data_IF_958222949759
#
_entry.id   IF_958222949759
#
_cell.length_a   1.000
_cell.length_b   1.000
_cell.length_c   1.000
_cell.angle_alpha   90.00
_cell.angle_beta   90.00
_cell.angle_gamma   90.00
#
_symmetry.space_group_name_H-M   'P 1'
#
loop_
_entity.id
_entity.type
_entity.pdbx_description
1 polymer ?
#
# COMPACT_ATOMS: atom_id res chain seq x y z
N UNK A 1 1.55 14.59 8.52
CA UNK A 1 2.82 14.02 8.09
C UNK A 1 2.29 12.02 8.51
N UNK A 2 2.97 11.34 7.62
CA UNK A 2 2.56 10.08 7.66
C UNK A 2 3.90 9.15 7.91
N UNK A 3 3.50 7.95 8.63
CA UNK A 3 4.97 7.67 9.22
C UNK A 3 4.32 5.72 8.86
N UNK A 4 4.83 4.88 7.81
CA UNK A 4 4.79 3.73 7.85
C UNK A 4 6.05 2.85 8.66
N UNK A 5 4.80 2.16 9.30
CA UNK A 5 5.86 0.83 10.43
C UNK A 5 6.04 -0.51 9.25
N UNK A 6 6.56 -0.87 8.82
CA UNK A 6 7.29 -1.90 7.48
C UNK A 6 7.24 -2.99 8.63
N UNK A 7 6.74 -3.94 8.35
CA UNK A 7 6.45 -5.55 8.66
C UNK A 7 7.08 -6.54 7.67
N UNK A 8 8.20 -7.78 7.79
CA UNK A 8 8.03 -8.39 6.54
C UNK A 8 7.82 -9.93 6.59
N UNK A 9 7.19 -10.57 6.96
CA UNK A 9 7.00 -12.16 6.64
C UNK A 9 7.10 -13.26 5.66
N UNK A 10 8.23 -12.15 4.82
CA UNK A 10 8.38 -13.00 3.12
C UNK A 10 10.34 -12.61 3.25
N UNK A 11 10.96 -13.09 2.79
CA UNK A 11 12.50 -12.74 2.71
C UNK A 11 12.85 -12.53 1.64
N UNK A 12 11.79 -12.77 0.48
CA UNK A 12 11.82 -12.54 -0.62
C UNK A 12 11.91 -10.62 -0.93
N UNK A 13 11.41 -10.23 -0.11
CA UNK A 13 11.16 -8.89 -0.31
C UNK A 13 12.56 -8.20 -0.13
N UNK A 14 13.49 -8.78 0.81
CA UNK A 14 15.03 -7.86 0.81
C UNK A 14 15.27 -8.33 -0.49
N UNK A 15 15.03 -9.22 -1.31
CA UNK A 15 15.91 -9.31 -2.45
C UNK A 15 16.17 -7.86 -3.70
N UNK A 16 14.40 -7.50 -3.12
CA UNK A 16 13.99 -5.85 -4.52
C UNK A 16 14.25 -4.64 -3.69
N UNK A 17 13.61 -4.65 -2.32
CA UNK A 17 13.59 -3.37 -1.47
C UNK A 17 14.75 -3.93 -0.62
N UNK A 18 15.66 -3.49 -0.43
CA UNK A 18 16.51 -3.25 0.56
C UNK A 18 16.23 -2.30 1.92
N UNK A 19 15.93 -1.33 2.32
CA UNK A 19 15.77 -0.74 3.35
C UNK A 19 13.99 -0.30 2.70
N UNK A 20 13.30 -1.10 3.34
CA UNK A 20 11.98 -1.01 3.15
C UNK A 20 11.36 0.08 3.63
N UNK A 21 11.80 0.35 5.15
CA UNK A 21 11.18 1.46 5.56
C UNK A 21 11.22 2.67 5.40
N UNK A 22 12.20 2.99 5.21
CA UNK A 22 13.08 4.26 3.94
C UNK A 22 12.26 4.32 3.25
N UNK A 23 12.35 3.59 2.22
CA UNK A 23 11.72 3.45 0.97
C UNK A 23 9.73 3.96 0.84
N UNK A 24 9.45 3.46 1.98
CA UNK A 24 7.72 3.74 1.76
C UNK A 24 7.62 4.81 2.75
N UNK A 25 8.54 5.16 3.54
CA UNK A 25 8.09 6.76 4.24
C UNK A 25 8.57 7.81 3.28
N UNK A 26 9.46 7.33 2.56
CA UNK A 26 9.95 8.63 1.71
C UNK A 26 8.92 8.90 0.10
N UNK A 27 8.47 7.57 0.06
CA UNK A 27 7.19 7.84 -0.96
C UNK A 27 6.24 8.87 -0.38
N UNK A 28 5.54 8.30 1.11
CA UNK A 28 4.60 8.88 2.02
C UNK A 28 4.97 10.40 1.83
N UNK A 29 6.25 11.10 2.03
CA UNK A 29 6.74 11.97 2.22
C UNK A 29 6.65 13.06 1.51
N UNK A 30 6.46 12.41 -0.23
CA UNK A 30 6.15 13.19 -1.50
C UNK A 30 5.13 13.12 -2.00
N UNK A 31 4.03 12.37 -1.22
CA UNK A 31 2.46 12.64 -1.86
C UNK A 31 1.87 13.97 -1.77
N UNK A 32 0.78 14.41 -2.82
CA UNK A 32 0.32 15.84 -2.81
C UNK A 32 0.15 15.87 -1.11
N UNK A 33 0.33 17.79 -1.59
CA UNK A 33 -0.10 18.25 0.20
C UNK A 33 -1.43 17.68 0.72
N UNK A 34 -2.74 17.26 0.03
CA UNK A 34 -3.49 16.58 0.16
C UNK A 34 -3.66 15.51 1.51
N UNK A 35 -2.70 15.09 0.43
CA UNK A 35 -2.57 13.44 1.67
C UNK A 35 -1.08 13.57 2.68
N UNK A 36 -0.74 14.37 2.53
CA UNK A 36 0.64 14.42 3.39
C UNK A 36 0.25 14.35 5.00
N UNK A 37 -0.38 15.02 5.50
CA UNK A 37 -1.19 15.85 6.83
C UNK A 37 0.14 16.37 7.58
N UNK A 38 0.64 17.45 7.03
CA UNK A 38 1.68 18.06 7.81
C UNK A 38 1.44 18.51 9.27
N UNK A 39 0.17 18.94 9.35
CA UNK A 39 -0.45 19.36 10.47
C UNK A 39 -0.24 18.10 12.00
N UNK A 40 -0.60 16.78 11.42
CA UNK A 40 -0.52 16.23 12.27
C UNK A 40 -0.06 15.04 11.92
N UNK A 41 0.29 13.90 12.92
CA UNK A 41 1.29 12.62 12.96
C UNK A 41 0.27 11.26 12.49
N UNK A 42 -0.17 10.56 11.59
CA UNK A 42 -0.45 9.92 11.30
C UNK A 42 0.26 8.59 10.82
N UNK A 43 -0.24 7.26 11.44
CA UNK A 43 0.24 6.26 11.24
C UNK A 43 -0.50 4.92 10.22
N UNK A 44 0.72 4.10 9.56
CA UNK A 44 -0.11 2.74 9.44
C UNK A 44 0.82 1.60 9.31
N UNK A 45 0.16 0.58 9.25
CA UNK A 45 1.13 -0.93 9.26
C UNK A 45 1.09 -1.11 7.47
N UNK A 46 2.32 -1.46 7.48
CA UNK A 46 2.49 -1.92 6.08
C UNK A 46 2.86 -3.72 6.85
N UNK A 47 2.42 -4.52 5.85
CA UNK A 47 2.76 -5.80 5.67
C UNK A 47 3.11 -6.49 4.88
N UNK A 48 4.22 -6.64 4.22
CA UNK A 48 5.01 -7.24 3.23
C UNK A 48 4.87 -9.12 2.98
N UNK A 49 3.71 -9.50 2.32
CA UNK A 49 3.74 -10.71 3.03
C UNK A 49 3.55 -11.91 1.56
N UNK A 50 2.86 -12.80 1.51
CA UNK A 50 2.96 -14.07 0.93
C UNK A 50 1.53 -14.47 0.06
N UNK A 51 1.84 -15.25 -0.89
CA UNK A 51 0.09 -15.22 -1.48
C UNK A 51 -0.74 -16.47 -0.43
N UNK A 52 0.15 -17.09 0.32
CA UNK A 52 0.18 -18.40 1.18
C UNK A 52 -0.90 -17.81 3.05
N UNK A 53 -0.11 -16.66 2.90
CA UNK A 53 -0.32 -15.90 4.24
C UNK A 53 -1.37 -14.26 3.99
N UNK A 54 -1.53 -14.02 2.56
CA UNK A 54 -2.54 -13.60 2.27
C UNK A 54 -4.27 -13.94 2.45
N UNK A 55 -4.25 -15.27 1.88
CA UNK A 55 -5.20 -15.95 1.70
C UNK A 55 -5.58 -16.50 3.26
N UNK A 56 -4.90 -16.76 3.70
CA UNK A 56 -5.41 -16.72 5.59
C UNK A 56 -6.05 -15.80 5.99
N UNK A 57 -5.50 -14.70 6.27
CA UNK A 57 -6.31 -13.26 6.22
C UNK A 57 -7.44 -13.27 5.37
N UNK A 58 -7.92 -13.18 3.63
CA UNK A 58 -8.59 -13.04 2.93
C UNK A 58 -9.59 -13.41 3.82
N UNK A 59 -9.40 -15.14 3.88
CA UNK A 59 -10.33 -16.09 4.67
C UNK A 59 -10.48 -15.67 6.00
N UNK A 60 -9.97 -15.38 6.90
CA UNK A 60 -10.45 -14.98 8.06
C UNK A 60 -11.20 -13.44 8.24
N UNK A 61 -10.88 -12.62 7.66
CA UNK A 61 -11.42 -11.47 7.80
C UNK A 61 -12.79 -10.86 6.25
N UNK A 62 -12.38 -11.75 5.34
CA UNK A 62 -13.20 -11.31 4.35
C UNK A 62 -13.75 -12.43 4.05
N UNK A 63 -14.17 -13.57 4.15
CA UNK A 63 -14.13 -15.34 3.84
C UNK A 63 -14.48 -15.35 2.49
N UNK A 64 -13.26 -15.11 1.96
CA UNK A 64 -12.88 -15.53 0.86
C UNK A 64 -11.43 -15.94 0.49
N UNK A 65 -12.10 -17.62 0.31
CA UNK A 65 -10.80 -18.49 0.37
C UNK A 65 -9.95 -18.43 -0.94
N UNK A 66 -9.18 -17.06 -1.08
CA UNK A 66 -8.15 -17.17 -2.25
C UNK A 66 -6.88 -16.02 -1.79
N UNK A 67 -6.02 -16.47 -2.60
CA UNK A 67 -4.87 -14.83 -1.92
C UNK A 67 -5.06 -13.88 -2.95
N UNK A 68 -4.65 -12.45 -2.87
CA UNK A 68 -5.15 -11.64 -3.52
C UNK A 68 -3.76 -10.62 -3.73
N UNK A 69 -3.49 -9.71 -4.67
CA UNK A 69 -2.37 -8.57 -4.38
C UNK A 69 -1.80 -8.04 -2.91
N UNK A 70 -3.17 -7.49 -2.58
CA UNK A 70 -3.67 -6.66 -1.73
C UNK A 70 -4.55 -6.71 -1.02
N UNK A 71 -4.63 -6.26 0.66
CA UNK A 71 -5.53 -5.79 1.49
C UNK A 71 -6.03 -5.08 2.13
N UNK A 72 -6.70 -4.22 2.52
CA UNK A 72 -6.49 -3.22 3.18
C UNK A 72 -7.91 -2.95 3.85
N UNK A 73 -7.42 -3.00 5.26
CA UNK A 73 -8.51 -2.67 6.73
C UNK A 73 -8.08 -1.49 7.31
N UNK A 74 -8.96 -0.52 6.81
CA UNK A 74 -9.06 0.87 7.54
C UNK A 74 -9.14 0.89 9.43
N UNK A 75 -8.86 1.91 10.05
CA UNK A 75 -8.77 1.36 11.04
C UNK A 75 -10.20 2.69 11.74
N UNK A 76 -11.32 1.80 12.11
CA UNK A 76 -12.51 2.86 12.05
C UNK A 76 -12.23 3.15 13.53
N UNK A 77 -12.11 4.09 13.69
CA UNK A 77 -12.16 4.62 15.05
C UNK A 77 -11.97 5.33 15.55
N UNK A 78 -11.87 6.04 16.16
CA UNK A 78 -11.94 6.87 17.32
C UNK A 78 -10.86 7.69 16.50
N UNK A 79 -11.00 8.93 16.29
CA UNK A 79 -10.20 10.50 16.25
C UNK A 79 -9.05 10.26 16.80
N UNK A 80 -9.28 9.52 18.23
CA UNK A 80 -8.04 10.03 19.00
C UNK A 80 -6.77 9.30 18.50
N UNK A 81 -6.88 8.36 17.56
CA UNK A 81 -5.71 7.40 17.63
C UNK A 81 -5.50 7.95 15.78
N UNK A 82 -4.20 8.50 15.72
CA UNK A 82 -4.18 8.97 14.22
C UNK A 82 -3.19 7.73 13.41
N UNK A 83 -4.14 6.82 13.97
CA UNK A 83 -4.08 5.58 12.81
C UNK A 83 -4.73 5.28 11.98
N UNK A 84 -4.35 4.96 10.77
CA UNK A 84 -4.83 4.89 8.98
C UNK A 84 -5.77 3.53 9.04
N UNK A 85 -4.79 2.46 9.61
CA UNK A 85 -5.04 1.17 9.04
C UNK A 85 -4.15 0.18 8.57
N UNK A 86 -4.45 -0.93 8.47
CA UNK A 86 -3.33 -1.65 7.53
C UNK A 86 -3.64 -2.34 6.07
N UNK A 87 -2.12 -2.16 5.57
CA UNK A 87 -1.70 -2.44 3.99
C UNK A 87 -1.19 -3.76 4.07
N UNK A 88 -1.90 -5.25 3.84
CA UNK A 88 -0.85 -6.18 3.41
C UNK A 88 -0.92 -6.36 1.65
N UNK A 89 0.64 -6.86 1.54
CA UNK A 89 0.90 -6.90 -0.16
C UNK A 89 1.53 -8.28 0.22
N UNK A 90 1.21 -8.92 -1.19
CA UNK A 90 1.38 -10.25 -1.53
C UNK A 90 2.88 -10.38 -2.96
N UNK A 91 3.70 -10.59 -2.06
CA UNK A 91 4.99 -10.65 -2.79
C UNK A 91 4.83 -11.64 -4.48
N UNK A 92 3.83 -13.04 -4.22
CA UNK A 92 3.80 -13.44 -5.12
C UNK A 92 2.99 -12.79 -6.65
N UNK A 93 2.72 -11.90 -6.16
CA UNK A 93 1.83 -10.81 -7.30
C UNK A 93 2.69 -9.80 -7.49
N UNK A 94 3.49 -9.44 -6.77
CA UNK A 94 4.14 -8.31 -7.06
C UNK A 94 5.58 -8.20 -8.27
N UNK A 95 6.17 -9.59 -7.84
CA UNK A 95 7.27 -10.38 -8.64
C UNK A 95 6.62 -11.15 -9.78
N UNK A 96 5.43 -10.59 -10.82
CA UNK A 96 5.12 -11.54 -11.90
C UNK A 96 5.39 -10.34 -12.82
N UNK A 97 5.42 -10.33 -14.05
CA UNK A 97 6.52 -11.86 -14.49
C UNK A 97 7.62 -11.79 -13.65
N UNK A 98 8.15 -12.69 -13.18
CA UNK A 98 9.51 -13.15 -12.51
C UNK A 98 10.90 -12.17 -12.98
N UNK A 99 10.96 -11.85 -14.17
CA UNK A 99 11.98 -11.21 -14.86
C UNK A 99 12.03 -9.67 -14.47
N UNK A 100 10.52 -9.21 -14.16
CA UNK A 100 10.73 -8.07 -13.45
C UNK A 100 12.18 -6.72 -13.15
N UNK A 101 12.45 -5.93 -14.14
CA UNK A 101 13.70 -4.93 -13.45
C UNK A 101 13.23 -4.46 -11.89
N UNK A 102 14.24 -3.89 -11.42
CA UNK A 102 13.71 -3.44 -9.94
C UNK A 102 13.35 -1.61 -10.00
N UNK A 103 12.93 -1.62 -11.35
CA UNK A 103 12.45 -0.14 -11.47
C UNK A 103 10.80 -0.77 -11.76
N UNK A 104 10.72 -1.81 -12.49
CA UNK A 104 9.32 -2.04 -12.57
C UNK A 104 8.87 -2.63 -11.20
N UNK A 105 9.53 -3.32 -10.53
CA UNK A 105 9.09 -4.47 -9.29
C UNK A 105 8.47 -3.33 -8.25
N UNK A 106 9.50 -1.80 -8.26
CA UNK A 106 9.17 -0.86 -7.72
C UNK A 106 8.13 0.01 -8.05
N UNK A 107 7.99 -0.09 -9.24
CA UNK A 107 6.74 0.86 -9.84
C UNK A 107 5.26 -0.09 -9.42
N UNK A 108 5.54 -1.46 -9.66
CA UNK A 108 4.39 -2.06 -9.16
C UNK A 108 3.83 -2.38 -7.66
N UNK A 109 4.86 -2.13 -6.62
CA UNK A 109 4.80 -2.00 -5.41
C UNK A 109 4.13 -0.49 -4.98
N UNK A 110 4.74 0.25 -5.65
CA UNK A 110 4.48 1.63 -5.31
C UNK A 110 2.70 1.92 -5.83
N UNK A 111 2.35 1.33 -7.14
CA UNK A 111 0.88 1.58 -7.12
C UNK A 111 -0.19 0.62 -6.71
N UNK A 112 0.61 -0.09 -5.76
CA UNK A 112 -0.49 -0.97 -5.33
C UNK A 112 -0.50 -0.56 -3.61
N UNK A 113 0.89 0.10 -3.28
CA UNK A 113 0.92 0.75 -1.80
C UNK A 113 -0.13 2.10 -2.20
N UNK A 114 -0.05 2.59 -2.94
CA UNK A 114 -1.30 3.74 -3.04
C UNK A 114 -2.73 3.46 -3.26
N UNK A 115 -2.79 2.25 -4.18
CA UNK A 115 -4.46 1.95 -3.81
C UNK A 115 -4.64 1.22 -2.42
N UNK A 116 -4.14 0.93 -2.14
CA UNK A 116 -4.15 0.50 -0.44
C UNK A 116 -4.18 1.66 0.19
N UNK A 117 -3.49 2.47 0.63
CA UNK A 117 -3.33 3.82 1.08
C UNK A 117 -5.15 4.72 1.02
N UNK A 118 -5.42 4.60 -0.37
CA UNK A 118 -6.73 5.24 -0.24
C UNK A 118 -7.80 4.71 0.03
N UNK A 119 -7.75 3.37 0.01
CA UNK A 119 -8.62 2.33 0.77
C UNK A 119 -8.68 2.57 2.02
N UNK A 120 -7.49 2.51 2.55
CA UNK A 120 -7.84 3.64 4.58
C UNK A 120 -8.35 4.68 4.21
N UNK A 121 -8.50 5.50 3.51
CA UNK A 121 -9.16 6.83 3.38
C UNK A 121 -10.64 6.79 3.15
N UNK A 122 -10.90 5.38 3.19
CA UNK A 122 -12.40 5.46 2.38
C UNK A 122 -12.66 5.39 1.15
N UNK A 123 -11.71 5.58 0.02
CA UNK A 123 -11.77 5.46 -1.15
C UNK A 123 -12.97 3.95 -1.66
N UNK A 124 -13.38 4.31 -2.62
CA UNK A 124 -14.07 2.81 -2.95
C UNK A 124 -14.21 2.92 -4.59
N UNK A 125 -14.03 1.54 -5.13
CA UNK A 125 -14.43 1.34 -6.75
C UNK A 125 -15.53 0.58 -6.74
N UNK A 126 -16.34 0.20 -6.13
CA UNK A 126 -17.41 -0.48 -6.66
C UNK A 126 -18.34 -0.19 -7.47
N UNK A 127 -18.97 1.38 -7.36
CA UNK A 127 -19.69 2.31 -7.78
C UNK A 127 -18.56 2.92 -9.32
N UNK A 128 -18.98 3.03 -10.58
CA UNK A 128 -18.31 3.53 -11.58
C UNK A 128 -18.13 5.41 -11.22
N UNK A 129 -18.46 5.46 -10.65
CA UNK A 129 -18.18 7.17 -10.11
C UNK A 129 -17.10 7.03 -9.32
N UNK A 130 -17.30 6.01 -8.17
CA UNK A 130 -16.41 5.78 -7.17
C UNK A 130 -14.87 5.59 -7.75
N UNK A 131 -14.83 4.41 -8.53
CA UNK A 131 -13.66 3.93 -9.44
C UNK A 131 -12.83 5.33 -10.39
N UNK A 132 -13.57 5.89 -10.88
CA UNK A 132 -13.22 7.26 -11.66
C UNK A 132 -12.51 8.12 -10.59
N UNK A 133 -12.85 8.66 -9.48
CA UNK A 133 -12.36 9.36 -8.72
C UNK A 133 -11.37 8.53 -7.98
N UNK A 134 -11.20 7.40 -7.85
CA UNK A 134 -10.14 6.68 -7.14
C UNK A 134 -8.79 6.59 -7.61
N UNK A 135 -9.91 6.00 -9.29
CA UNK A 135 -8.59 5.89 -10.24
C UNK A 135 -7.47 7.56 -10.32
N UNK A 136 -8.46 8.26 -10.44
CA UNK A 136 -7.57 9.82 -10.85
C UNK A 136 -6.98 10.37 -9.74
N UNK A 137 -6.99 9.76 -8.74
CA UNK A 137 -6.32 10.14 -7.64
C UNK A 137 -5.46 9.46 -6.88
N UNK A 138 -5.44 7.86 -7.62
CA UNK A 138 -4.01 7.26 -7.78
C UNK A 138 -3.14 7.86 -8.60
N UNK A 139 -3.25 8.14 -9.66
CA UNK A 139 -2.92 8.96 -10.76
C UNK A 139 -1.87 9.85 -10.52
N UNK A 140 -3.20 10.85 -9.83
CA UNK A 140 -2.03 12.27 -9.25
C UNK A 140 -1.00 11.41 -8.12
N UNK A 141 -1.33 10.70 -7.24
CA UNK A 141 -0.45 10.23 -6.46
C UNK A 141 1.03 9.95 -6.87
N UNK A 142 0.83 9.23 -7.67
CA UNK A 142 2.05 8.28 -8.35
C UNK A 142 2.44 9.62 -9.27
N UNK A 143 2.13 10.28 -10.34
CA UNK A 143 3.06 11.36 -10.51
C UNK A 143 4.20 12.04 -9.29
N UNK A 144 3.53 12.03 -8.33
CA UNK A 144 4.24 13.14 -6.75
C UNK A 144 5.04 12.59 -6.72
N UNK A 145 5.35 10.58 -6.78
CA UNK A 145 6.39 9.81 -6.17
C UNK A 145 7.20 8.98 -7.29
N UNK A 146 6.79 9.22 -8.52
CA UNK A 146 7.26 8.06 -9.43
C UNK A 146 9.24 8.71 -9.40
N UNK A 147 9.30 9.91 -9.67
CA UNK A 147 10.81 10.05 -9.63
C UNK A 147 11.75 9.11 -8.68
N UNK A 148 11.21 8.51 -7.42
CA UNK A 148 11.72 8.04 -6.37
C UNK A 148 12.30 6.42 -6.62
N UNK A 149 11.30 6.43 -8.21
CA UNK A 149 11.93 5.26 -8.48
C UNK A 149 12.68 4.61 -8.71
N UNK A 150 13.71 5.48 -9.14
CA UNK A 150 14.72 5.65 -10.13
C UNK A 150 15.93 4.86 -9.50
#
# INVERSE_FOLDING_TARGET
MIKVNVLSEEKSWSQKIKKKEIFFNKICSHFPKKFRFENKKFYLTLLLSNNKNIKRLNKKFRKKNKHTDVLSFPFQKNLKENYLGDIIISFNYMNKPKNLTNYDFKEKVTKIFIHGFLHLLNFNHIKKKEYQLMFHEEQKIFRSVKKLLI
#
